data_IF_998004971672
#
_entry.id   IF_998004971672
#
_cell.length_a   1.000
_cell.length_b   1.000
_cell.length_c   1.000
_cell.angle_alpha   90.00
_cell.angle_beta   90.00
_cell.angle_gamma   90.00
#
_symmetry.space_group_name_H-M   'P 1'
#
loop_
_entity.id
_entity.type
_entity.pdbx_description
1 polymer ?
#
# COMPACT_ATOMS: atom_id res chain seq x y z
N UNK A 1 19.15 -4.75 -44.78
CA UNK A 1 18.49 -4.64 -43.68
C UNK A 1 18.22 -3.89 -43.04
N UNK A 2 17.54 -2.55 -43.58
CA UNK A 2 17.42 -1.13 -43.14
C UNK A 2 17.14 -1.18 -41.36
N UNK A 3 18.28 -0.73 -40.76
CA UNK A 3 18.00 -0.38 -39.26
C UNK A 3 16.43 0.29 -38.84
N UNK A 4 15.89 -0.62 -38.50
CA UNK A 4 14.55 -0.05 -37.99
C UNK A 4 14.64 0.70 -37.17
N UNK A 5 13.85 2.08 -37.14
CA UNK A 5 14.14 3.38 -36.66
C UNK A 5 13.15 3.00 -35.41
N UNK A 6 13.87 2.30 -34.30
CA UNK A 6 12.68 2.30 -33.06
C UNK A 6 12.69 3.67 -32.56
N UNK A 7 11.55 3.82 -32.13
CA UNK A 7 10.97 5.36 -31.16
C UNK A 7 12.51 5.29 -30.36
N UNK A 8 13.14 6.53 -29.84
CA UNK A 8 13.80 6.42 -28.79
C UNK A 8 13.41 6.76 -27.19
N UNK A 9 13.40 6.55 -26.09
CA UNK A 9 13.17 6.88 -24.96
C UNK A 9 14.03 7.84 -24.41
N UNK A 10 14.04 8.24 -23.28
CA UNK A 10 14.59 9.11 -22.40
C UNK A 10 15.17 8.44 -21.32
N UNK A 11 13.77 7.31 -21.20
CA UNK A 11 13.85 6.64 -19.43
C UNK A 11 13.07 5.79 -20.14
N UNK A 12 13.12 4.04 -19.24
CA UNK A 12 12.81 3.28 -19.56
C UNK A 12 12.56 2.36 -18.32
N UNK A 13 11.51 2.11 -17.81
CA UNK A 13 10.82 1.76 -16.66
C UNK A 13 9.91 0.10 -16.95
N UNK A 14 10.96 -0.41 -15.48
CA UNK A 14 10.78 -1.89 -15.97
C UNK A 14 9.57 -1.88 -14.58
N UNK A 15 8.65 -2.77 -15.14
CA UNK A 15 7.25 -3.04 -14.27
C UNK A 15 6.48 -2.01 -13.54
N UNK A 16 4.93 -1.84 -14.11
CA UNK A 16 3.91 -0.62 -13.38
C UNK A 16 2.97 -0.80 -12.09
N UNK A 17 4.29 -1.90 -11.63
CA UNK A 17 3.32 -1.73 -10.24
C UNK A 17 3.16 -0.40 -9.06
N UNK A 18 3.84 -0.67 -8.09
CA UNK A 18 3.72 1.04 -7.31
C UNK A 18 4.94 1.98 -7.04
N UNK A 19 6.25 1.95 -7.16
CA UNK A 19 7.24 2.15 -7.91
C UNK A 19 7.34 2.79 -9.16
N UNK A 20 7.01 1.75 -9.92
CA UNK A 20 7.26 1.74 -11.28
C UNK A 20 6.04 2.66 -12.46
N UNK A 21 5.11 2.61 -11.66
CA UNK A 21 3.77 3.52 -12.56
C UNK A 21 4.19 4.46 -11.63
N UNK A 22 4.03 5.24 -10.77
CA UNK A 22 4.38 6.23 -10.34
C UNK A 22 5.41 7.16 -10.89
N UNK A 23 6.62 6.40 -10.60
CA UNK A 23 7.94 6.67 -11.36
C UNK A 23 7.74 6.99 -12.87
N UNK A 24 7.11 6.40 -13.57
CA UNK A 24 6.77 6.64 -15.13
C UNK A 24 5.71 7.96 -15.89
N UNK A 25 4.74 8.00 -14.74
CA UNK A 25 3.98 8.94 -14.70
C UNK A 25 4.30 9.92 -14.54
N UNK A 26 5.24 10.31 -13.29
CA UNK A 26 5.91 11.56 -12.95
C UNK A 26 6.82 12.20 -14.02
N UNK A 27 7.90 10.82 -14.33
CA UNK A 27 8.61 11.75 -15.29
C UNK A 27 7.91 12.49 -16.40
N UNK A 28 6.97 11.76 -17.33
CA UNK A 28 5.99 11.93 -18.10
C UNK A 28 5.05 13.01 -17.68
N UNK A 29 4.87 13.28 -16.70
CA UNK A 29 4.04 14.60 -16.24
C UNK A 29 5.08 15.78 -16.79
N UNK A 30 6.26 15.60 -16.31
CA UNK A 30 7.76 16.52 -16.46
C UNK A 30 8.39 16.96 -18.40
N UNK A 31 7.58 15.98 -19.23
CA UNK A 31 7.28 16.49 -20.42
C UNK A 31 8.44 15.76 -20.73
N UNK A 32 9.31 14.25 -19.78
CA UNK A 32 10.48 13.33 -20.28
C UNK A 32 9.85 11.99 -21.40
N UNK A 33 10.23 11.68 -22.33
CA UNK A 33 9.82 10.58 -23.28
C UNK A 33 10.14 9.12 -22.59
N UNK A 34 9.16 8.26 -22.17
CA UNK A 34 9.08 7.01 -21.27
C UNK A 34 7.87 5.99 -21.89
N UNK A 35 9.11 5.13 -21.69
CA UNK A 35 8.89 3.70 -22.18
C UNK A 35 8.56 2.83 -21.10
N UNK A 36 6.91 2.47 -20.25
CA UNK A 36 6.56 1.52 -19.27
C UNK A 36 6.82 0.19 -19.85
N UNK A 37 7.34 -0.80 -19.47
CA UNK A 37 7.53 -2.09 -19.65
C UNK A 37 6.70 -2.66 -18.73
N UNK A 38 5.52 -3.71 -18.66
CA UNK A 38 5.12 -4.57 -17.96
C UNK A 38 4.90 -6.38 -18.72
N UNK A 39 5.69 -7.18 -17.46
CA UNK A 39 4.98 -8.01 -18.43
C UNK A 39 4.10 -8.80 -17.77
N UNK A 40 3.05 -8.34 -16.94
CA UNK A 40 1.59 -8.85 -16.50
C UNK A 40 0.75 -8.71 -17.60
N UNK A 41 -0.13 -8.64 -17.75
CA UNK A 41 -0.95 -8.92 -18.99
C UNK A 41 -2.03 -7.72 -18.42
N UNK A 42 -2.80 -7.06 -19.59
CA UNK A 42 -3.69 -6.12 -19.28
C UNK A 42 -5.27 -6.79 -19.09
N UNK A 43 -6.03 -6.20 -17.93
CA UNK A 43 -7.04 -6.79 -17.38
C UNK A 43 -8.42 -6.39 -18.48
N UNK A 44 -7.88 -5.73 -19.11
CA UNK A 44 -9.10 -5.68 -19.94
C UNK A 44 -9.15 -6.40 -21.58
N UNK A 45 -8.01 -6.77 -21.60
CA UNK A 45 -8.16 -8.25 -22.49
C UNK A 45 -8.05 -9.42 -21.96
N UNK A 46 -7.56 -9.82 -20.83
CA UNK A 46 -7.79 -11.05 -20.08
C UNK A 46 -8.45 -11.19 -19.65
N UNK A 47 -9.68 -10.56 -18.64
CA UNK A 47 -10.61 -10.97 -18.17
C UNK A 47 -11.45 -10.05 -18.57
N UNK A 48 -11.70 -9.69 -19.81
CA UNK A 48 -13.11 -9.07 -20.31
C UNK A 48 -13.43 -8.14 -20.11
N UNK A 49 -12.76 -7.13 -20.50
CA UNK A 49 -13.19 -6.14 -21.31
C UNK A 49 -14.45 -6.27 -22.34
N UNK A 50 -15.43 -6.27 -22.38
CA UNK A 50 -16.54 -6.40 -23.51
C UNK A 50 -16.11 -5.84 -24.59
N UNK A 51 -15.48 -6.53 -25.76
CA UNK A 51 -15.18 -6.16 -27.11
C UNK A 51 -16.65 -5.08 -27.43
N UNK A 52 -18.33 -5.73 -27.64
CA UNK A 52 -19.20 -5.21 -27.70
C UNK A 52 -18.95 -3.48 -27.08
N UNK A 53 -18.51 -2.84 -26.19
CA UNK A 53 -18.63 -1.42 -25.17
C UNK A 53 -16.86 -0.86 -25.54
N UNK A 54 -16.61 -0.68 -26.47
CA UNK A 54 -15.25 -0.34 -26.79
C UNK A 54 -15.90 1.36 -25.91
N UNK A 55 -14.54 1.64 -24.61
CA UNK A 55 -14.80 3.13 -24.57
C UNK A 55 -15.46 2.54 -23.07
N UNK A 56 -16.31 1.60 -22.81
CA UNK A 56 -17.03 1.45 -21.51
C UNK A 56 -15.30 1.28 -20.82
N UNK A 57 -14.81 1.32 -19.79
CA UNK A 57 -14.61 0.81 -18.51
C UNK A 57 -14.76 -0.49 -17.93
N UNK A 58 -14.72 -1.73 -18.15
CA UNK A 58 -15.34 -2.48 -17.78
C UNK A 58 -14.34 -3.80 -17.60
N UNK A 59 -13.30 -3.20 -16.49
CA UNK A 59 -12.36 -3.76 -15.89
C UNK A 59 -13.09 -5.06 -14.80
N UNK A 60 -12.51 -6.12 -14.78
CA UNK A 60 -13.11 -7.21 -13.69
C UNK A 60 -13.53 -6.70 -12.23
N UNK A 61 -14.80 -6.94 -12.04
CA UNK A 61 -14.70 -6.79 -10.51
C UNK A 61 -13.72 -6.73 -9.48
N UNK A 62 -13.27 -7.98 -9.34
CA UNK A 62 -12.45 -8.00 -8.42
C UNK A 62 -10.81 -7.25 -9.06
N UNK A 63 -10.70 -7.03 -10.06
CA UNK A 63 -9.59 -5.93 -10.43
C UNK A 63 -9.77 -4.30 -9.91
N UNK A 64 -11.35 -3.89 -10.55
CA UNK A 64 -11.66 -2.53 -9.96
C UNK A 64 -12.31 -2.20 -8.92
N UNK A 65 -13.04 -2.82 -8.27
CA UNK A 65 -13.57 -3.11 -6.70
C UNK A 65 -12.74 -3.11 -5.54
N UNK A 66 -12.33 -2.38 -4.65
CA UNK A 66 -10.70 -2.23 -3.90
C UNK A 66 -11.25 -3.46 -2.82
N UNK A 67 -12.90 -3.47 -2.10
CA UNK A 67 -13.45 -4.67 -1.07
C UNK A 67 -12.43 -6.00 -2.07
N UNK A 68 -12.45 -6.87 -3.36
CA UNK A 68 -12.42 -7.81 -3.88
C UNK A 68 -10.93 -8.37 -3.95
N UNK A 69 -10.12 -7.32 -3.50
CA UNK A 69 -8.73 -7.31 -3.51
C UNK A 69 -8.17 -9.44 -3.02
N UNK A 70 -9.15 -9.34 -2.18
CA UNK A 70 -9.06 -10.98 -1.92
C UNK A 70 -9.18 -12.19 -3.30
N UNK A 71 -10.43 -11.94 -3.82
CA UNK A 71 -10.66 -12.35 -5.08
C UNK A 71 -9.70 -12.17 -6.00
N UNK A 72 -9.01 -10.95 -6.47
CA UNK A 72 -7.86 -10.49 -7.20
C UNK A 72 -6.94 -11.39 -7.15
N UNK A 73 -6.29 -11.45 -5.73
CA UNK A 73 -5.30 -12.47 -5.42
C UNK A 73 -5.09 -13.57 -5.38
N UNK A 74 -6.38 -14.49 -5.91
CA UNK A 74 -6.63 -16.05 -6.16
C UNK A 74 -6.99 -15.93 -7.84
N UNK A 75 -6.89 -14.79 -8.40
CA UNK A 75 -7.28 -14.93 -10.06
C UNK A 75 -6.41 -14.92 -10.76
N UNK A 76 -6.36 -16.43 -11.48
CA UNK A 76 -5.34 -16.91 -11.96
C UNK A 76 -4.55 -16.51 -13.21
N UNK A 77 -5.84 -15.60 -14.26
CA UNK A 77 -5.31 -14.93 -15.29
C UNK A 77 -4.72 -13.46 -14.69
N UNK A 78 -4.63 -12.89 -13.32
CA UNK A 78 -3.65 -11.81 -12.86
C UNK A 78 -2.79 -12.23 -12.11
N UNK A 79 -2.39 -13.63 -11.61
CA UNK A 79 -1.74 -14.03 -10.42
C UNK A 79 -0.49 -15.08 -10.75
N UNK A 80 0.78 -14.62 -10.37
CA UNK A 80 1.71 -15.39 -10.44
C UNK A 80 2.03 -15.74 -9.33
N UNK A 81 1.97 -17.33 -9.40
CA UNK A 81 2.53 -18.27 -8.15
C UNK A 81 3.48 -18.58 -8.10
N UNK A 82 4.44 -17.62 -7.58
CA UNK A 82 5.58 -18.12 -6.81
C UNK A 82 5.29 -19.25 -5.85
N UNK A 83 6.72 -19.97 -5.60
CA UNK A 83 6.69 -21.04 -4.22
C UNK A 83 7.91 -20.40 -3.56
N UNK A 84 8.10 -19.93 -2.43
CA UNK A 84 9.01 -19.61 -1.75
C UNK A 84 9.43 -20.47 -0.86
N UNK A 85 11.15 -20.48 -0.31
CA UNK A 85 11.26 -20.69 0.70
C UNK A 85 10.89 -19.79 2.53
N UNK A 86 11.05 -20.12 2.79
CA UNK A 86 10.61 -19.21 4.39
C UNK A 86 11.76 -20.10 5.31
N UNK A 87 12.59 -20.68 5.42
CA UNK A 87 13.49 -20.82 5.99
C UNK A 87 14.79 -21.73 5.53
N UNK A 88 15.62 -21.58 6.08
CA UNK A 88 17.01 -21.84 5.62
C UNK A 88 17.21 -23.46 5.77
N UNK A 89 16.63 -23.62 6.87
CA UNK A 89 16.22 -25.24 7.32
C UNK A 89 15.47 -25.91 6.83
N UNK A 90 15.69 -27.16 6.17
CA UNK A 90 14.50 -28.40 5.14
C UNK A 90 13.75 -28.75 6.15
N UNK A 91 14.29 -29.42 7.44
CA UNK A 91 13.31 -30.05 8.36
C UNK A 91 12.11 -28.60 8.70
N UNK A 92 12.72 -28.00 9.17
CA UNK A 92 11.81 -26.53 9.70
C UNK A 92 10.81 -26.31 8.41
N UNK A 93 11.50 -25.78 7.08
CA UNK A 93 10.92 -25.37 6.21
C UNK A 93 9.29 -26.91 5.97
N UNK A 94 9.36 -28.01 5.97
CA UNK A 94 8.70 -28.81 5.42
C UNK A 94 7.60 -28.74 6.86
N UNK A 95 7.87 -28.71 7.84
CA UNK A 95 7.22 -28.58 9.61
C UNK A 95 6.21 -27.17 9.18
N UNK A 96 6.23 -26.44 8.12
CA UNK A 96 5.43 -25.01 7.82
C UNK A 96 3.96 -25.66 7.42
N UNK A 97 3.34 -25.25 7.85
CA UNK A 97 1.46 -25.79 7.60
C UNK A 97 1.09 -25.48 6.38
N UNK A 98 1.82 -24.49 6.04
CA UNK A 98 1.81 -24.25 4.41
C UNK A 98 2.60 -24.15 3.09
N UNK A 99 3.44 -25.22 3.66
CA UNK A 99 4.26 -26.06 2.73
C UNK A 99 3.58 -26.91 1.56
N UNK A 100 4.19 -26.88 0.60
CA UNK A 100 3.18 -27.80 -0.13
C UNK A 100 4.64 -28.36 -0.93
N UNK A 101 4.50 -29.45 -1.58
CA UNK A 101 5.39 -30.17 -2.25
C UNK A 101 5.24 -30.08 -3.49
N UNK A 102 3.99 -30.10 -4.07
CA UNK A 102 3.41 -30.55 -5.37
C UNK A 102 2.09 -29.27 -5.65
N UNK A 103 2.28 -28.37 -7.10
CA UNK A 103 0.90 -27.31 -7.02
C UNK A 103 0.79 -28.15 -8.69
N UNK A 104 -0.35 -28.10 -8.92
CA UNK A 104 -0.91 -28.76 -10.53
C UNK A 104 0.08 -29.18 -10.88
N UNK A 105 0.78 -30.61 -10.58
CA UNK A 105 1.58 -31.58 -10.96
C UNK A 105 3.02 -31.31 -11.22
N UNK A 106 3.57 -30.37 -10.39
CA UNK A 106 4.50 -29.72 -10.93
C UNK A 106 5.34 -29.73 -9.66
N UNK A 107 6.59 -30.32 -8.86
CA UNK A 107 7.22 -30.32 -7.91
C UNK A 107 7.99 -28.59 -7.66
N UNK A 108 7.31 -28.18 -6.24
CA UNK A 108 7.76 -26.94 -5.91
C UNK A 108 8.24 -26.63 -4.20
N UNK A 109 8.04 -27.28 -3.66
CA UNK A 109 8.70 -27.64 -2.34
C UNK A 109 8.83 -25.91 -2.01
N UNK A 110 7.96 -25.28 -1.47
CA UNK A 110 7.84 -23.81 -1.18
C UNK A 110 6.54 -23.72 -0.42
N UNK A 111 6.16 -22.43 -0.50
CA UNK A 111 5.14 -22.05 0.61
C UNK A 111 4.62 -20.59 -0.70
N UNK A 112 3.21 -21.12 -1.05
CA UNK A 112 2.81 -20.11 -2.33
C UNK A 112 2.82 -18.41 -1.54
N UNK A 113 3.25 -18.01 -2.34
CA UNK A 113 4.07 -16.38 -2.58
C UNK A 113 3.23 -15.88 -3.78
N UNK A 114 2.07 -15.49 -4.00
CA UNK A 114 1.20 -15.11 -4.89
C UNK A 114 1.75 -13.61 -5.11
N UNK A 115 2.18 -13.42 -6.60
CA UNK A 115 2.32 -11.56 -7.00
C UNK A 115 1.28 -11.39 -8.41
N UNK A 116 0.69 -10.12 -7.93
CA UNK A 116 -0.07 -9.87 -9.16
C UNK A 116 1.20 -10.18 -10.85
N UNK A 117 0.49 -10.97 -11.67
CA UNK A 117 1.30 -10.54 -13.17
C UNK A 117 0.27 -9.91 -13.95
N UNK A 118 -0.33 -8.86 -13.84
CA UNK A 118 -1.10 -8.22 -14.29
C UNK A 118 -0.62 -6.46 -14.48
N UNK A 119 -1.25 -5.50 -15.55
CA UNK A 119 -0.93 -4.39 -15.26
C UNK A 119 -0.87 -3.23 -14.15
N UNK A 120 -0.69 -2.47 -13.28
CA UNK A 120 -0.20 -2.12 -11.89
C UNK A 120 0.69 -2.96 -10.58
N UNK A 121 0.53 -3.81 -11.42
CA UNK A 121 1.62 -5.32 -10.42
C UNK A 121 0.91 -5.41 -8.84
N UNK A 122 1.00 -5.89 -7.80
CA UNK A 122 0.70 -6.04 -6.38
C UNK A 122 0.02 -5.08 -5.64
N UNK A 123 -0.19 -3.56 -6.93
CA UNK A 123 -1.39 -2.53 -6.38
C UNK A 123 -3.21 -3.21 -6.69
N UNK A 124 -2.96 -4.19 -7.94
CA UNK A 124 -3.93 -4.49 -8.22
C UNK A 124 -4.72 -5.16 -7.43
N UNK A 125 -3.98 -6.03 -6.41
CA UNK A 125 -4.60 -7.30 -5.05
C UNK A 125 -4.15 -6.81 -3.82
N UNK A 126 -3.14 -5.95 -3.50
CA UNK A 126 -2.57 -5.27 -2.19
C UNK A 126 -4.34 -5.05 -1.56
N UNK A 127 -4.20 -5.09 -0.30
CA UNK A 127 -5.35 -4.24 1.30
C UNK A 127 -5.34 -3.05 1.09
N UNK A 128 -4.73 -2.38 0.11
CA UNK A 128 -5.07 -0.70 -0.33
C UNK A 128 -4.43 -0.33 1.62
N UNK A 129 -4.12 -1.08 2.44
CA UNK A 129 -3.68 -0.27 3.49
C UNK A 129 -2.45 1.06 3.66
N UNK A 130 -2.67 1.76 3.67
CA UNK A 130 -1.58 3.21 3.66
C UNK A 130 -1.02 3.44 5.13
N UNK A 131 -0.30 3.04 5.55
CA UNK A 131 0.39 3.58 6.77
C UNK A 131 2.03 4.00 6.38
N UNK A 132 2.72 5.21 7.04
CA UNK A 132 3.72 5.53 6.74
C UNK A 132 4.54 4.99 7.40
N UNK A 133 6.12 4.49 7.15
CA UNK A 133 6.75 3.53 7.63
C UNK A 133 6.94 4.17 9.30
N UNK A 134 7.64 3.41 10.05
CA UNK A 134 8.37 3.72 11.40
C UNK A 134 9.67 5.20 11.03
N UNK A 135 9.85 6.15 11.15
CA UNK A 135 10.95 6.92 10.96
C UNK A 135 12.33 5.56 11.51
N UNK A 136 12.47 5.28 12.19
CA UNK A 136 13.74 4.45 12.17
C UNK A 136 14.18 3.52 10.43
N UNK A 137 12.78 3.00 9.52
CA UNK A 137 13.03 2.45 8.59
C UNK A 137 13.55 3.29 7.43
N UNK A 138 13.50 4.64 7.35
CA UNK A 138 14.23 5.35 6.59
C UNK A 138 15.28 6.07 6.88
N UNK A 139 15.66 6.35 8.31
CA UNK A 139 17.10 6.43 9.01
C UNK A 139 17.92 5.33 8.89
N UNK A 140 17.21 3.95 8.61
CA UNK A 140 18.60 3.16 8.79
C UNK A 140 18.67 2.71 7.11
N UNK A 141 17.97 3.41 6.37
CA UNK A 141 18.18 3.76 4.61
C UNK A 141 18.93 4.58 4.41
N UNK A 142 19.10 5.44 5.10
CA UNK A 142 19.82 6.67 5.48
C UNK A 142 21.17 5.96 5.83
N UNK A 143 21.65 5.49 6.64
CA UNK A 143 22.90 5.14 7.13
C UNK A 143 23.31 4.11 6.16
N UNK A 144 22.75 2.82 5.72
CA UNK A 144 22.97 2.22 5.02
C UNK A 144 23.42 2.81 3.67
N UNK A 145 22.95 3.67 2.91
CA UNK A 145 23.13 3.83 1.71
C UNK A 145 24.48 4.79 1.84
N UNK A 146 24.40 5.98 2.81
CA UNK A 146 25.13 7.08 2.91
C UNK A 146 24.13 8.23 2.19
N UNK A 147 23.13 8.05 1.79
CA UNK A 147 22.04 8.97 0.82
C UNK A 147 21.35 9.82 1.71
N UNK A 148 21.53 11.11 2.74
CA UNK A 148 20.83 11.50 2.98
C UNK A 148 19.44 12.10 2.86
N UNK A 149 18.98 11.47 1.34
CA UNK A 149 17.88 12.17 0.65
C UNK A 149 16.57 11.04 1.63
N UNK A 150 16.97 10.29 1.85
CA UNK A 150 16.58 8.84 2.60
C UNK A 150 15.84 9.18 3.95
N UNK A 151 16.69 10.44 4.35
CA UNK A 151 16.37 10.92 5.91
C UNK A 151 14.99 10.93 6.22
N UNK A 152 14.18 10.35 7.16
CA UNK A 152 12.46 10.09 7.73
C UNK A 152 12.14 11.42 7.51
N UNK A 153 12.72 12.69 7.77
CA UNK A 153 12.18 14.31 7.22
C UNK A 153 11.96 14.25 5.96
N UNK A 154 12.63 14.08 5.25
CA UNK A 154 12.52 13.83 4.24
C UNK A 154 11.78 13.55 3.04
N UNK A 155 12.05 11.95 3.80
CA UNK A 155 10.85 11.05 2.74
C UNK A 155 9.06 11.41 3.49
N UNK A 156 8.86 12.26 4.86
CA UNK A 156 7.84 12.64 5.12
C UNK A 156 7.02 13.63 4.53
N UNK A 157 7.99 14.61 3.46
CA UNK A 157 8.01 15.53 2.51
C UNK A 157 7.18 14.77 1.46
N UNK A 158 7.66 13.41 0.91
CA UNK A 158 7.43 13.18 -0.32
C UNK A 158 5.60 12.56 0.39
N UNK A 159 5.37 11.66 1.50
CA UNK A 159 4.06 11.40 1.69
C UNK A 159 3.06 12.76 1.88
N UNK A 160 3.56 13.74 2.51
CA UNK A 160 3.00 15.10 2.39
C UNK A 160 2.45 15.57 0.79
N UNK A 161 3.20 15.16 -0.33
CA UNK A 161 2.78 15.40 -1.34
C UNK A 161 2.23 14.68 -2.88
N UNK A 162 2.29 12.71 -1.93
CA UNK A 162 1.37 12.06 -2.41
C UNK A 162 0.20 11.87 -2.08
N UNK A 163 -0.41 12.08 -1.00
CA UNK A 163 -1.39 11.94 0.08
C UNK A 163 -2.44 13.18 0.01
N UNK A 164 -3.98 12.85 -0.37
CA UNK A 164 -4.96 13.19 0.04
C UNK A 164 -5.50 12.71 0.57
N UNK A 165 -5.41 13.22 1.93
CA UNK A 165 -6.36 12.97 3.54
C UNK A 165 -7.51 13.28 3.67
N UNK A 166 -8.46 12.70 3.61
CA UNK A 166 -10.02 12.52 3.31
C UNK A 166 -10.27 12.69 4.82
N UNK A 167 -10.01 11.90 5.76
CA UNK A 167 -10.73 11.00 7.03
C UNK A 167 -10.53 12.10 8.09
N UNK A 168 -9.81 13.31 7.81
CA UNK A 168 -9.09 14.38 8.75
C UNK A 168 -10.59 15.74 9.03
N UNK A 169 -10.72 16.38 9.91
CA UNK A 169 -11.58 17.07 10.02
C UNK A 169 -11.53 18.41 9.07
N UNK A 170 -12.32 18.81 8.15
CA UNK A 170 -12.07 20.17 7.95
C UNK A 170 -11.07 21.71 8.36
N UNK A 171 -11.13 21.62 9.72
CA UNK A 171 -10.56 22.21 9.95
C UNK A 171 -8.82 22.17 9.66
N UNK A 172 -8.08 21.19 9.71
CA UNK A 172 -7.08 20.71 9.80
C UNK A 172 -6.79 20.57 7.98
N UNK A 173 -6.87 20.05 7.40
CA UNK A 173 -7.00 20.28 5.96
C UNK A 173 -6.90 22.32 5.85
N UNK A 174 -8.27 22.98 6.32
CA UNK A 174 -7.72 24.65 6.11
C UNK A 174 -6.62 24.91 6.88
N UNK A 175 -5.92 25.15 7.86
CA UNK A 175 -5.11 25.05 8.57
C UNK A 175 -3.60 24.65 7.66
N UNK A 176 -3.28 23.60 7.27
CA UNK A 176 -2.89 22.77 6.04
C UNK A 176 -2.67 24.21 5.02
N UNK A 177 -3.65 24.52 4.65
CA UNK A 177 -3.56 25.77 3.37
C UNK A 177 -2.81 26.90 3.72
N UNK A 178 -3.13 26.98 5.42
CA UNK A 178 -2.77 28.55 5.49
C UNK A 178 -0.86 27.84 5.89
N UNK A 179 -0.56 26.68 5.87
CA UNK A 179 1.06 26.63 5.64
C UNK A 179 1.22 25.95 7.62
N UNK A 180 -0.02 26.03 8.38
CA UNK A 180 -0.20 25.67 9.69
C UNK A 180 -0.57 23.90 9.50
N UNK A 181 0.89 23.05 9.03
CA UNK A 181 0.42 21.74 9.02
C UNK A 181 0.89 20.32 10.30
N UNK A 182 0.32 20.65 11.33
CA UNK A 182 1.28 20.05 12.80
C UNK A 182 0.63 18.73 12.54
N UNK A 183 -0.36 18.21 11.46
CA UNK A 183 -0.30 16.40 11.15
C UNK A 183 0.20 15.91 10.37
N UNK A 184 1.10 16.50 9.64
CA UNK A 184 1.74 16.79 8.09
C UNK A 184 1.35 15.12 7.25
N UNK A 185 -0.19 15.16 7.21
CA UNK A 185 -1.31 14.71 6.21
C UNK A 185 -0.77 15.65 5.17
N UNK A 186 -0.77 14.98 3.79
CA UNK A 186 -1.35 15.52 2.41
C UNK A 186 -2.96 16.23 2.04
N UNK A 187 -2.79 17.05 1.71
CA UNK A 187 -4.10 18.02 1.38
C UNK A 187 -4.40 17.86 -0.41
N UNK A 188 -3.40 17.90 -0.83
CA UNK A 188 -3.77 17.75 -2.88
C UNK A 188 -3.17 16.99 -3.42
N UNK A 189 -2.35 15.59 -2.76
CA UNK A 189 -1.67 14.59 -3.64
C UNK A 189 -2.94 13.95 -4.21
N UNK A 190 -2.21 12.93 -5.22
CA UNK A 190 -3.35 11.81 -6.05
C UNK A 190 -3.55 10.90 -5.24
N UNK A 191 -3.08 10.30 -4.20
CA UNK A 191 -3.22 9.32 -3.48
C UNK A 191 -4.35 9.48 -2.30
N UNK A 192 -5.49 9.51 -2.73
CA UNK A 192 -6.87 9.28 -1.41
C UNK A 192 -6.68 8.46 -0.72
N UNK A 193 -7.14 9.09 0.61
CA UNK A 193 -7.03 8.33 2.14
C UNK A 193 -8.20 8.55 2.78
N UNK A 194 -8.20 7.26 3.63
CA UNK A 194 -10.04 7.27 3.65
C UNK A 194 -9.42 6.50 5.14
N UNK A 195 -10.77 6.15 6.17
CA UNK A 195 -10.60 5.40 7.48
C UNK A 195 -10.89 4.15 6.99
N UNK A 196 -10.62 3.07 6.72
CA UNK A 196 -11.23 1.86 7.08
C UNK A 196 -12.15 1.99 8.67
N UNK A 197 -13.12 2.37 8.66
CA UNK A 197 -14.38 2.06 9.44
C UNK A 197 -15.44 1.35 8.66
N UNK A 198 -15.32 0.05 8.17
CA UNK A 198 -16.58 -0.70 8.22
C UNK A 198 -17.95 -0.02 8.77
N UNK A 199 -18.89 0.77 7.94
CA UNK A 199 -20.09 1.04 8.73
C UNK A 199 -21.14 -0.08 9.33
N UNK A 200 -20.74 -1.14 8.64
CA UNK A 200 -21.75 -2.61 9.00
C UNK A 200 -21.49 -2.82 10.28
N UNK A 201 -19.69 -2.73 10.51
CA UNK A 201 -19.30 -3.30 11.98
C UNK A 201 -20.17 -2.29 13.00
N UNK A 202 -20.30 -1.24 12.82
CA UNK A 202 -21.06 -0.21 13.65
C UNK A 202 -21.96 -1.02 13.99
N UNK A 203 -22.40 -1.67 13.30
CA UNK A 203 -24.23 -2.20 13.91
C UNK A 203 -23.78 -3.50 14.01
N UNK A 204 -22.78 -4.17 14.89
CA UNK A 204 -22.37 -5.39 14.95
C UNK A 204 -21.56 -5.38 16.59
N UNK A 205 -22.32 -5.37 17.79
CA UNK A 205 -22.27 -4.70 18.97
C UNK A 205 -21.24 -5.85 19.07
N UNK A 206 -21.15 -7.17 18.96
CA UNK A 206 -20.16 -8.08 19.57
C UNK A 206 -18.53 -7.53 19.06
N UNK A 207 -18.68 -7.14 17.37
CA UNK A 207 -17.64 -6.70 17.20
C UNK A 207 -16.57 -5.43 17.45
N UNK A 208 -17.96 -4.37 18.09
CA UNK A 208 -17.91 -3.21 18.61
C UNK A 208 -17.12 -3.41 20.15
N UNK A 209 -17.63 -4.22 20.43
CA UNK A 209 -17.17 -5.08 22.21
C UNK A 209 -15.60 -5.35 21.99
N UNK A 210 -15.44 -6.09 21.33
CA UNK A 210 -14.05 -6.44 21.25
C UNK A 210 -13.09 -5.79 20.60
N UNK A 211 -13.44 -4.41 19.87
CA UNK A 211 -12.65 -3.22 19.80
C UNK A 211 -12.50 -2.78 20.38
N UNK A 212 -13.06 -2.15 21.41
CA UNK A 212 -13.38 -1.77 22.56
C UNK A 212 -12.29 -2.14 24.25
N UNK A 213 -12.95 -3.66 24.22
CA UNK A 213 -11.80 -4.07 24.77
C UNK A 213 -10.43 -4.28 24.55
N UNK A 214 -10.10 -4.51 23.60
CA UNK A 214 -8.89 -4.91 23.28
C UNK A 214 -8.07 -3.04 23.00
N UNK A 215 -9.05 -2.11 22.89
CA UNK A 215 -8.67 -0.47 22.83
C UNK A 215 -8.18 -0.35 24.31
N UNK A 216 -9.17 -0.55 25.04
CA UNK A 216 -9.06 -0.34 26.74
C UNK A 216 -8.02 -0.68 27.40
N UNK A 217 -7.42 -2.53 26.82
CA UNK A 217 -6.36 -3.13 27.67
C UNK A 217 -5.14 -2.52 26.80
N UNK A 218 -5.05 -2.00 25.57
CA UNK A 218 -4.08 -1.41 25.16
C UNK A 218 -3.36 0.06 26.15
N UNK A 219 -4.58 0.74 26.48
CA UNK A 219 -4.93 1.58 27.27
C UNK A 219 -3.91 1.59 28.54
N UNK A 220 -4.81 0.13 29.38
CA UNK A 220 -4.18 0.06 30.61
C UNK A 220 -2.57 0.00 30.65
N UNK A 221 -1.97 -0.47 29.44
CA UNK A 221 -0.73 -1.06 29.21
C UNK A 221 0.23 -0.24 29.58
N UNK A 222 -0.40 1.37 29.36
CA UNK A 222 0.53 2.72 29.21
C UNK A 222 0.70 2.93 30.87
N UNK A 223 2.10 2.67 30.81
CA UNK A 223 1.99 2.78 32.66
C UNK A 223 2.02 4.23 32.97
N UNK A 224 1.95 5.35 32.83
CA UNK A 224 1.54 6.69 33.09
C UNK A 224 0.07 7.19 32.36
N UNK A 225 -0.55 7.73 33.53
CA UNK A 225 -2.15 8.39 33.17
C UNK A 225 -2.01 9.39 32.47
N UNK A 226 -0.74 10.02 32.26
CA UNK A 226 -0.01 10.99 31.56
C UNK A 226 -0.52 10.75 30.30
N UNK A 227 0.46 9.75 29.86
CA UNK A 227 0.47 9.21 28.50
C UNK A 227 -0.39 8.98 27.97
N UNK A 228 -1.39 8.32 28.54
CA UNK A 228 -2.62 7.89 28.01
C UNK A 228 -3.57 8.79 28.09
N UNK A 229 -3.60 10.21 28.39
CA UNK A 229 -4.21 11.05 28.18
C UNK A 229 -3.71 11.86 27.02
N UNK A 230 -2.55 12.08 26.97
CA UNK A 230 -1.55 12.24 25.59
C UNK A 230 -1.80 11.77 24.25
N UNK A 231 -1.78 10.14 24.18
CA UNK A 231 -2.15 9.44 23.32
C UNK A 231 -3.47 9.72 23.05
N UNK A 232 -4.33 9.17 23.78
CA UNK A 232 -5.68 9.66 23.18
C UNK A 232 -6.16 10.83 22.46
N UNK A 233 -5.55 11.86 23.12
CA UNK A 233 -5.84 13.64 22.28
C UNK A 233 -4.88 13.31 20.91
N UNK A 234 -3.46 12.91 21.49
CA UNK A 234 -2.76 13.14 19.78
C UNK A 234 -3.25 12.41 18.99
N UNK A 235 -3.33 11.37 19.17
CA UNK A 235 -3.61 9.98 17.72
C UNK A 235 -4.66 10.16 17.21
N UNK A 236 -5.87 10.47 18.11
CA UNK A 236 -7.32 9.93 17.55
C UNK A 236 -7.30 8.25 16.76
N UNK A 237 -6.43 7.67 16.86
CA UNK A 237 -5.80 6.59 16.65
C UNK A 237 -5.45 6.43 14.83
N UNK A 238 -5.06 7.56 14.23
CA UNK A 238 -4.48 7.81 13.52
C UNK A 238 -2.91 7.55 13.02
N UNK A 239 -2.30 6.46 12.52
CA UNK A 239 -0.48 5.74 12.32
C UNK A 239 0.34 7.09 11.52
N UNK A 240 -0.48 7.27 10.82
CA UNK A 240 -0.07 8.29 9.37
C UNK A 240 -0.10 10.02 10.70
N UNK A 241 -0.14 9.82 11.66
CA UNK A 241 -0.64 11.75 12.26
C UNK A 241 1.25 11.77 12.89
N UNK A 242 1.79 13.04 11.77
CA UNK A 242 3.17 12.94 12.52
C UNK A 242 4.06 13.20 13.77
N UNK A 243 2.64 13.57 14.60
CA UNK A 243 2.57 13.87 16.19
C UNK A 243 3.31 12.32 16.76
N UNK A 244 2.40 11.59 16.53
CA UNK A 244 2.69 9.90 16.63
C UNK A 244 3.94 9.35 15.98
N UNK A 245 4.15 9.62 14.55
CA UNK A 245 5.47 9.16 13.96
C UNK A 245 6.46 9.47 14.59
N UNK A 246 7.26 11.06 14.90
CA UNK A 246 8.07 11.48 15.67
C UNK A 246 8.10 10.83 16.80
N UNK A 247 7.40 10.56 17.60
CA UNK A 247 7.67 10.08 18.85
C UNK A 247 7.59 8.69 18.94
N UNK A 248 7.85 7.84 17.92
CA UNK A 248 7.94 6.57 17.35
C UNK A 248 6.39 6.01 18.51
N UNK A 249 5.57 6.48 18.40
CA UNK A 249 4.52 5.71 19.14
C UNK A 249 3.80 4.61 18.34
N UNK A 250 4.09 3.91 19.22
CA UNK A 250 3.25 2.25 18.94
C UNK A 250 2.03 2.08 19.82
N UNK A 251 0.83 1.52 19.24
CA UNK A 251 -0.33 0.93 19.39
C UNK A 251 -1.23 1.32 18.93
N UNK A 252 -3.01 0.56 19.39
CA UNK A 252 -3.56 0.66 18.51
C UNK A 252 -4.23 1.53 17.67
N UNK A 253 -4.20 1.44 16.25
CA UNK A 253 -4.30 2.26 15.32
C UNK A 253 -5.50 1.96 14.74
N UNK A 254 -6.50 2.87 13.98
CA UNK A 254 -7.33 2.42 12.49
C UNK A 254 -6.49 2.14 11.55
N UNK A 255 -6.91 1.51 10.44
CA UNK A 255 -5.91 1.22 8.94
C UNK A 255 -6.65 2.38 8.23
N UNK A 256 -5.31 3.63 7.63
CA UNK A 256 -6.24 4.31 6.67
C UNK A 256 -5.50 3.07 5.40
N UNK A 257 -6.79 3.41 4.24
CA UNK A 257 -6.94 3.17 3.25
C UNK A 257 -6.59 3.98 1.97
N UNK A 258 -5.93 3.76 0.81
CA UNK A 258 -6.23 4.35 -0.32
C UNK A 258 -7.47 4.06 -1.12
N UNK A 259 -7.94 5.16 -1.67
CA UNK A 259 -9.40 4.79 -2.05
C UNK A 259 -9.32 5.75 -3.49
#
# INVERSE_FOLDING_TARGET
>A
MSAENFPQYEYVVVGSGAGGGTVAARLAEKGCSVLLLEAGGDPLELEGGDPAYPGENRLPDDYQVPCFHAFASENEAMSWNFFVRHYANDEQQRRDPKFVEEYEGRRVEGILYPRAGTLGGCTAHNAMITVYPHNSDWDDLWKLTGDPSWKSENMRNYFELLENCHHRRAAYRMLGKLGINFTRHGWSGWLHTEKAVPLEAIGDKDLVEVIAESAEHAIEKLEHRFDRLRWSIKSQLDPNDWRLVKENAVGLCYPPLAT
#
